data_IF_144689562606
#
_entry.id   IF_144689562606
#
_cell.length_a   1.000
_cell.length_b   1.000
_cell.length_c   1.000
_cell.angle_alpha   90.00
_cell.angle_beta   90.00
_cell.angle_gamma   90.00
#
_symmetry.space_group_name_H-M   'P 1'
#
loop_
_entity.id
_entity.type
_entity.pdbx_description
1 polymer ?
#
# COMPACT_ATOMS: atom_id res chain seq x y z
N UNK A 1 8.03 -11.72 8.73
CA UNK A 1 6.92 -12.62 9.24
C UNK A 1 6.80 -14.40 9.02
N UNK A 2 6.34 -15.27 9.47
CA UNK A 2 6.92 -16.55 9.91
C UNK A 2 5.41 -17.06 9.64
N UNK A 3 5.09 -17.67 8.35
CA UNK A 3 3.87 -18.75 8.27
C UNK A 3 3.97 -19.64 8.80
N UNK A 4 3.17 -20.36 9.33
CA UNK A 4 3.10 -21.95 9.90
C UNK A 4 2.74 -22.68 8.73
N UNK A 5 3.94 -24.00 8.97
CA UNK A 5 3.66 -24.99 7.77
C UNK A 5 2.53 -25.78 7.23
N UNK A 6 1.62 -25.24 8.02
CA UNK A 6 -0.12 -25.27 7.78
C UNK A 6 -0.92 -25.10 6.93
N UNK A 7 -0.67 -23.95 6.38
CA UNK A 7 -1.50 -23.23 5.47
C UNK A 7 -2.01 -23.75 4.00
N UNK A 8 -3.20 -24.39 3.63
CA UNK A 8 -3.42 -24.87 2.06
C UNK A 8 -4.66 -23.36 2.27
N UNK A 9 -4.31 -22.73 1.55
CA UNK A 9 -5.36 -21.91 0.91
C UNK A 9 -6.07 -22.47 -0.38
N UNK A 10 -7.56 -22.15 0.19
CA UNK A 10 -8.80 -22.30 -1.07
C UNK A 10 -8.83 -21.16 -1.67
N UNK A 11 -8.84 -20.96 -2.78
CA UNK A 11 -9.73 -20.00 -3.09
C UNK A 11 -11.05 -20.23 -3.46
N UNK A 12 -11.67 -18.86 -3.13
CA UNK A 12 -13.48 -19.00 -2.78
C UNK A 12 -13.79 -17.67 -4.02
N UNK A 13 -14.17 -17.43 -4.86
CA UNK A 13 -14.39 -16.09 -5.24
C UNK A 13 -13.15 -14.99 -4.82
N UNK A 14 -13.78 -13.63 -4.01
CA UNK A 14 -12.79 -12.60 -4.14
C UNK A 14 -12.08 -12.55 -2.86
N UNK A 15 -12.44 -13.98 -2.28
CA UNK A 15 -11.88 -14.33 -0.45
C UNK A 15 -11.01 -15.02 -0.26
N UNK A 16 -9.52 -15.15 0.30
CA UNK A 16 -8.15 -16.22 0.42
C UNK A 16 -9.31 -16.54 1.75
N UNK A 17 -9.34 -18.13 1.66
CA UNK A 17 -10.07 -18.67 2.75
C UNK A 17 -8.87 -19.83 2.96
N UNK A 18 -7.89 -19.20 4.59
CA UNK A 18 -7.50 -20.71 4.97
C UNK A 18 -8.22 -21.30 6.29
N UNK A 19 -8.48 -22.36 5.90
CA UNK A 19 -9.34 -23.36 6.81
C UNK A 19 -10.40 -22.20 7.56
N UNK A 20 -11.29 -22.25 6.63
CA UNK A 20 -12.84 -21.48 6.89
C UNK A 20 -12.32 -19.72 7.38
N UNK A 21 -11.24 -19.53 7.82
CA UNK A 21 -10.72 -18.11 7.92
C UNK A 21 -10.73 -17.26 6.82
N UNK A 22 -11.48 -15.90 6.97
CA UNK A 22 -11.16 -14.79 5.58
C UNK A 22 -9.72 -13.80 5.58
N UNK A 23 -8.75 -13.94 5.31
CA UNK A 23 -7.48 -13.11 5.34
C UNK A 23 -7.43 -12.14 5.16
N UNK A 24 -7.43 -11.06 5.98
CA UNK A 24 -7.78 -9.22 5.45
C UNK A 24 -6.52 -9.08 5.32
N UNK A 25 -6.33 -8.92 4.14
CA UNK A 25 -4.98 -7.89 3.19
C UNK A 25 -4.85 -6.29 3.26
N UNK A 26 -4.00 -6.12 4.20
CA UNK A 26 -3.67 -4.37 4.53
C UNK A 26 -2.79 -3.89 3.54
N UNK A 27 -2.73 -2.82 2.77
CA UNK A 27 -2.04 -1.90 2.00
C UNK A 27 -1.14 -0.71 2.62
N UNK A 28 0.04 -0.54 2.76
CA UNK A 28 0.81 0.33 3.38
C UNK A 28 1.85 1.28 2.29
N UNK A 29 1.17 2.41 1.78
CA UNK A 29 1.48 3.06 0.80
C UNK A 29 2.28 4.17 1.91
N UNK A 30 3.97 4.19 1.54
CA UNK A 30 4.99 5.12 1.94
C UNK A 30 4.98 6.52 1.13
N UNK A 31 4.46 7.29 1.34
CA UNK A 31 4.20 8.46 0.71
C UNK A 31 5.27 9.66 1.43
N UNK A 32 6.16 9.52 2.60
CA UNK A 32 6.58 10.71 3.28
C UNK A 32 7.93 10.94 2.87
N UNK A 33 8.39 10.96 1.40
CA UNK A 33 9.99 11.26 0.95
C UNK A 33 9.69 12.80 1.02
N UNK A 34 11.01 13.32 1.53
CA UNK A 34 10.72 15.09 1.71
C UNK A 34 11.42 15.71 -0.14
N UNK A 35 11.57 14.16 -0.79
CA UNK A 35 11.64 14.98 -2.38
C UNK A 35 13.01 15.69 -2.83
N UNK A 36 13.88 15.88 -2.02
CA UNK A 36 15.20 16.69 -1.64
C UNK A 36 15.74 17.03 -3.24
N UNK A 37 16.03 15.91 -4.12
CA UNK A 37 16.52 15.55 -5.66
C UNK A 37 15.75 16.43 -6.37
N UNK A 38 14.69 16.82 -6.47
CA UNK A 38 13.98 17.52 -7.19
C UNK A 38 13.54 18.53 -7.14
N UNK A 39 14.52 19.59 -6.20
CA UNK A 39 14.33 21.43 -5.67
C UNK A 39 13.15 21.67 -5.55
N UNK A 40 12.01 20.67 -5.49
CA UNK A 40 10.34 21.56 -5.09
C UNK A 40 10.21 21.36 -3.72
N UNK A 41 9.63 22.85 -3.26
CA UNK A 41 9.20 22.80 -2.10
C UNK A 41 7.50 21.89 -1.42
N UNK A 42 7.39 21.36 -2.81
CA UNK A 42 6.08 20.06 -2.56
C UNK A 42 6.91 18.94 -2.71
N UNK A 43 5.91 17.41 -1.43
CA UNK A 43 6.42 16.52 -1.83
C UNK A 43 5.95 16.19 -3.00
N UNK A 44 6.32 15.45 -3.86
CA UNK A 44 6.22 15.03 -5.32
C UNK A 44 5.07 13.82 -5.58
N UNK A 45 4.82 13.64 -4.67
CA UNK A 45 3.29 12.19 -4.70
C UNK A 45 1.88 13.20 -4.69
N UNK A 46 2.31 14.93 -4.32
CA UNK A 46 1.17 15.53 -4.43
C UNK A 46 1.39 16.26 -6.09
N UNK A 47 2.21 16.23 -6.77
CA UNK A 47 2.31 16.62 -8.25
C UNK A 47 1.03 15.93 -9.12
N UNK A 48 0.90 16.37 -9.99
CA UNK A 48 -0.61 16.57 -10.76
C UNK A 48 -0.01 15.87 -11.87
N UNK A 49 -0.28 14.64 -12.42
CA UNK A 49 -0.26 14.35 -13.56
C UNK A 49 -1.64 14.30 -14.25
N UNK A 50 -1.91 14.55 -15.57
CA UNK A 50 -3.66 14.44 -15.95
C UNK A 50 -4.33 15.06 -15.58
N UNK A 51 -3.87 16.11 -14.74
CA UNK A 51 -5.07 16.47 -13.60
C UNK A 51 -5.16 16.28 -12.28
N UNK A 52 -4.98 14.81 -11.65
CA UNK A 52 -4.56 14.74 -10.79
C UNK A 52 -3.61 14.33 -10.08
N UNK A 53 -3.11 14.37 -8.71
CA UNK A 53 -2.25 13.66 -7.83
C UNK A 53 -1.70 12.72 -8.28
N UNK A 54 0.09 12.49 -8.26
CA UNK A 54 0.32 11.23 -8.13
C UNK A 54 0.04 10.22 -7.12
N UNK A 55 -0.08 10.60 -6.03
CA UNK A 55 -0.49 9.34 -4.66
C UNK A 55 -1.70 9.02 -5.25
N UNK A 56 -2.65 9.49 -5.60
CA UNK A 56 -3.84 9.33 -5.98
C UNK A 56 -3.98 7.99 -7.06
N UNK A 57 -3.42 8.30 -8.35
CA UNK A 57 -3.25 6.83 -8.93
C UNK A 57 -2.55 5.50 -8.00
N UNK A 58 -1.91 6.17 -7.41
CA UNK A 58 -1.14 4.73 -6.36
C UNK A 58 -2.54 4.18 -5.96
N UNK A 59 -3.25 4.99 -4.94
CA UNK A 59 -4.01 4.72 -3.74
C UNK A 59 -4.98 4.00 -4.55
N UNK A 60 -5.84 5.08 -5.53
CA UNK A 60 -6.92 4.27 -6.49
C UNK A 60 -6.50 2.78 -6.87
N UNK A 61 -5.07 2.42 -7.01
CA UNK A 61 -5.22 1.07 -7.72
C UNK A 61 -5.45 0.12 -6.48
N UNK A 62 -4.89 0.24 -5.38
CA UNK A 62 -5.16 -0.59 -4.42
C UNK A 62 -6.48 -0.70 -3.70
N UNK A 63 -7.58 0.74 -3.80
CA UNK A 63 -8.76 0.81 -3.72
C UNK A 63 -9.87 0.06 -4.70
N UNK A 64 -9.09 -0.15 -5.88
CA UNK A 64 -10.11 -1.00 -6.62
C UNK A 64 -9.94 -1.92 -6.74
N UNK A 65 -8.68 -2.64 -6.10
CA UNK A 65 -8.78 -3.95 -6.25
C UNK A 65 -8.83 -4.69 -5.80
N UNK A 66 -9.95 -5.78 -5.66
CA UNK A 66 -10.79 -6.52 -4.45
C UNK A 66 -10.41 -7.63 -2.84
N UNK A 67 -9.21 -7.75 -3.69
CA UNK A 67 -8.03 -8.06 -2.61
C UNK A 67 -7.98 -7.41 -1.52
N UNK A 68 -7.84 -6.24 -1.53
CA UNK A 68 -7.30 -5.25 -0.28
C UNK A 68 -8.42 -4.75 0.40
N UNK A 69 -8.42 -5.38 1.39
CA UNK A 69 -9.64 -4.53 2.27
C UNK A 69 -9.21 -3.19 3.06
N UNK A 70 -7.82 -2.96 3.23
CA UNK A 70 -7.47 -1.76 3.81
C UNK A 70 -6.39 -1.23 3.46
N UNK A 71 -6.10 0.25 3.60
CA UNK A 71 -5.43 0.86 2.98
C UNK A 71 -4.62 1.85 4.25
N UNK A 72 -3.29 1.52 4.61
CA UNK A 72 -2.90 2.59 5.54
C UNK A 72 -1.82 3.66 4.66
N UNK A 73 -1.85 4.96 4.66
CA UNK A 73 -1.03 5.97 3.52
C UNK A 73 0.23 6.34 5.37
N UNK A 74 1.45 5.96 4.74
CA UNK A 74 2.52 7.12 5.72
C UNK A 74 3.11 8.07 4.81
N UNK A 75 2.68 9.31 5.50
CA UNK A 75 3.07 10.54 4.58
C UNK A 75 3.75 11.40 5.73
N UNK A 76 4.57 12.64 5.29
CA UNK A 76 5.43 13.41 6.52
C UNK A 76 4.13 14.18 7.05
N UNK A 77 5.23 14.56 8.31
CA UNK A 77 3.93 15.59 9.51
C UNK A 77 3.71 16.59 8.43
N UNK A 78 3.92 17.73 7.42
CA UNK A 78 3.26 18.52 7.22
C UNK A 78 2.38 17.74 6.43
N UNK A 79 2.02 16.98 5.40
CA UNK A 79 1.17 16.34 4.36
C UNK A 79 0.31 15.69 4.52
N UNK A 80 0.24 15.31 6.46
CA UNK A 80 -1.12 14.57 6.50
C UNK A 80 -2.00 15.39 5.91
N UNK A 81 -2.54 16.72 6.30
CA UNK A 81 -3.70 17.25 6.18
C UNK A 81 -4.03 17.31 4.43
N UNK A 82 -2.80 17.55 3.81
CA UNK A 82 -3.26 17.40 1.96
C UNK A 82 -3.53 16.09 1.40
N UNK A 83 -3.24 15.03 2.01
CA UNK A 83 -3.06 13.70 2.08
C UNK A 83 -4.77 13.48 2.45
N UNK A 84 -5.08 14.29 3.83
CA UNK A 84 -6.68 13.66 4.15
C UNK A 84 -7.43 14.46 2.83
N UNK A 85 -7.17 15.88 2.49
CA UNK A 85 -8.41 16.17 1.51
C UNK A 85 -8.23 15.29 0.26
N UNK A 86 -6.71 15.05 0.05
CA UNK A 86 -7.10 13.91 -1.45
C UNK A 86 -8.12 12.97 -1.15
N UNK A 87 -7.92 12.22 -0.21
CA UNK A 87 -8.83 11.06 0.55
C UNK A 87 -10.05 11.54 -0.23
N UNK A 88 -10.50 12.43 0.92
CA UNK A 88 -12.09 12.81 0.63
C UNK A 88 -12.52 13.40 -0.61
N UNK A 89 -11.30 14.09 -1.41
CA UNK A 89 -12.11 15.06 -2.67
C UNK A 89 -12.53 13.60 -4.06
N UNK A 90 -11.82 12.57 -3.72
CA UNK A 90 -11.90 11.19 -4.74
C UNK A 90 -12.50 10.23 -3.93
N UNK A 91 -13.03 10.29 -2.46
CA UNK A 91 -14.40 9.60 -2.17
C UNK A 91 -13.65 8.27 -2.10
N UNK A 92 -12.18 8.11 -1.71
CA UNK A 92 -11.35 6.77 -1.25
C UNK A 92 -12.14 6.24 0.09
N UNK A 93 -12.42 4.68 0.07
CA UNK A 93 -13.03 4.40 1.22
C UNK A 93 -12.34 3.34 2.03
N UNK A 94 -11.64 2.58 1.44
CA UNK A 94 -10.25 1.87 1.85
C UNK A 94 -9.34 2.28 2.74
N UNK A 95 -9.01 4.14 2.56
CA UNK A 95 -7.74 4.65 3.49
C UNK A 95 -8.63 4.05 4.76
N UNK A 96 -8.16 3.46 5.88
CA UNK A 96 -8.12 3.53 7.22
C UNK A 96 -7.51 4.45 8.20
N UNK A 97 -6.43 5.11 7.64
CA UNK A 97 -5.39 5.34 8.68
C UNK A 97 -4.45 6.44 7.76
N UNK A 98 -4.29 7.87 8.07
CA UNK A 98 -2.81 8.60 7.46
C UNK A 98 -2.30 8.57 8.59
N UNK A 99 -1.14 8.22 8.34
CA UNK A 99 -0.38 8.20 9.59
C UNK A 99 1.60 9.37 9.55
N UNK A 100 1.97 9.71 10.53
CA UNK A 100 2.85 9.75 10.13
C UNK A 100 4.27 8.91 10.23
N UNK A 101 5.42 9.34 9.36
CA UNK A 101 6.32 8.61 8.28
C UNK A 101 7.36 9.36 9.77
N UNK A 102 8.50 8.46 9.27
CA UNK A 102 9.85 8.40 10.39
C UNK A 102 10.97 9.07 9.51
N UNK A 103 11.81 9.35 10.03
CA UNK A 103 13.51 9.68 9.21
C UNK A 103 13.72 9.34 8.39
N UNK A 104 13.81 8.08 8.17
CA UNK A 104 14.08 7.01 7.81
C UNK A 104 12.64 6.45 6.64
N UNK A 105 12.61 5.53 5.58
CA UNK A 105 12.03 4.54 4.83
C UNK A 105 11.61 3.74 5.58
N UNK A 106 12.38 3.00 6.11
CA UNK A 106 12.24 1.65 7.22
C UNK A 106 11.23 2.19 8.55
N UNK A 107 11.72 3.78 9.10
CA UNK A 107 10.92 4.03 10.50
C UNK A 107 9.33 4.37 9.39
N UNK A 108 9.31 4.88 8.54
CA UNK A 108 7.75 4.93 7.74
C UNK A 108 6.85 3.85 7.57
N UNK A 109 7.72 2.62 7.50
CA UNK A 109 7.22 1.14 7.08
C UNK A 109 6.71 0.70 8.47
N UNK A 110 7.45 0.81 9.24
CA UNK A 110 7.65 -0.21 10.94
C UNK A 110 6.03 1.22 11.36
N UNK A 111 5.80 2.21 10.99
CA UNK A 111 4.64 3.41 11.61
C UNK A 111 3.74 2.65 11.08
N UNK A 112 3.53 2.88 9.29
CA UNK A 112 2.41 1.77 8.92
C UNK A 112 2.04 0.30 9.02
N UNK A 113 3.47 -0.05 9.52
CA UNK A 113 3.01 -1.54 10.13
C UNK A 113 1.79 -1.35 11.68
N UNK A 114 2.20 -0.93 12.47
CA UNK A 114 2.05 -0.75 13.63
C UNK A 114 0.71 -0.56 13.54
N UNK A 115 -0.10 0.40 12.25
CA UNK A 115 -1.56 0.42 12.12
C UNK A 115 -2.30 -0.42 11.41
N UNK A 116 -1.32 -1.77 10.93
CA UNK A 116 -2.02 -3.16 9.92
C UNK A 116 -2.41 -4.01 10.71
N UNK A 117 -3.87 -4.07 10.18
CA UNK A 117 -4.31 -5.40 11.16
C UNK A 117 -4.93 -6.49 10.58
N UNK A 118 -4.35 -6.56 9.14
CA UNK A 118 -4.17 -7.36 8.43
C UNK A 118 -3.27 -8.72 8.25
N UNK A 119 -3.84 -10.21 7.71
CA UNK A 119 -3.03 -11.37 8.00
C UNK A 119 -1.94 -11.02 7.16
N UNK A 120 -2.29 -10.55 5.40
CA UNK A 120 -0.76 -10.20 5.12
C UNK A 120 -1.04 -8.71 4.42
N UNK A 121 0.22 -8.53 4.65
CA UNK A 121 0.31 -6.60 4.64
C UNK A 121 1.71 -6.25 3.33
N UNK A 122 0.59 -5.72 2.45
CA UNK A 122 1.44 -5.32 0.86
C UNK A 122 2.19 -4.00 1.41
N UNK A 123 3.90 -3.46 1.16
CA UNK A 123 4.32 -2.16 0.83
C UNK A 123 4.53 -1.63 -0.27
N UNK A 124 4.02 -0.37 -0.43
CA UNK A 124 4.53 0.21 -1.45
C UNK A 124 4.67 2.07 -1.76
N UNK A 125 5.25 2.11 -2.67
CA UNK A 125 5.83 3.42 -2.49
C UNK A 125 4.84 4.30 -3.41
N UNK A 126 4.33 5.23 -2.72
CA UNK A 126 3.56 6.31 -3.05
C UNK A 126 3.44 6.85 -3.87
N UNK A 127 4.85 7.16 -4.83
CA UNK A 127 4.84 7.49 -5.84
C UNK A 127 5.17 6.52 -7.21
N UNK A 128 5.05 5.43 -6.95
CA UNK A 128 4.98 4.32 -8.00
C UNK A 128 3.36 4.10 -8.24
N UNK A 129 3.11 5.13 -9.44
CA UNK A 129 1.66 5.18 -9.75
C UNK A 129 1.18 4.11 -10.80
N UNK A 130 1.99 3.61 -11.08
CA UNK A 130 1.90 2.33 -12.54
C UNK A 130 1.59 0.92 -12.11
N UNK A 131 1.17 0.69 -10.51
CA UNK A 131 1.27 -0.71 -10.37
C UNK A 131 -0.15 -0.91 -10.74
N UNK A 132 -0.17 -2.46 -11.10
CA UNK A 132 -1.11 -3.54 -11.83
C UNK A 132 -1.87 -4.34 -10.69
N UNK A 133 -3.33 -4.57 -11.29
CA UNK A 133 -3.83 -5.75 -10.74
C UNK A 133 -3.07 -6.78 -10.59
N UNK A 134 -2.90 -7.30 -11.43
CA UNK A 134 -1.79 -8.48 -11.99
C UNK A 134 -0.67 -8.48 -10.77
N UNK A 135 0.03 -7.40 -10.76
CA UNK A 135 1.30 -7.61 -9.73
C UNK A 135 0.96 -7.47 -8.44
N UNK A 136 -0.30 -6.85 -7.70
CA UNK A 136 -1.03 -6.92 -6.58
C UNK A 136 -1.33 -8.13 -6.31
N UNK A 137 -2.08 -8.71 -7.23
CA UNK A 137 -2.64 -10.15 -7.23
C UNK A 137 -1.77 -11.37 -7.25
N UNK A 138 -0.50 -11.10 -7.56
CA UNK A 138 0.28 -11.99 -7.92
C UNK A 138 1.50 -11.90 -6.70
N UNK A 139 1.44 -10.66 -6.29
CA UNK A 139 2.11 -10.41 -4.54
C UNK A 139 1.74 -11.24 -3.70
N UNK A 140 -0.05 -11.06 -3.09
CA UNK A 140 -0.51 -11.79 -2.38
C UNK A 140 -0.83 -12.99 -2.65
N UNK A 141 -0.56 -13.78 -3.58
CA UNK A 141 -0.92 -15.57 -3.64
C UNK A 141 0.63 -16.17 -3.79
N UNK A 142 1.68 -15.08 -4.05
CA UNK A 142 3.12 -15.50 -3.89
C UNK A 142 3.51 -15.62 -2.39
N UNK A 143 3.08 -14.28 -1.45
CA UNK A 143 3.20 -14.46 0.14
C UNK A 143 2.33 -15.60 0.42
N UNK A 144 1.04 -16.28 0.42
CA UNK A 144 0.46 -16.94 0.89
C UNK A 144 0.83 -18.02 0.74
N UNK A 145 1.48 -18.40 -0.90
CA UNK A 145 2.52 -19.67 -0.98
C UNK A 145 3.89 -19.80 -0.12
N UNK A 146 4.43 -18.60 -0.42
CA UNK A 146 5.96 -18.59 0.22
C UNK A 146 6.17 -18.10 1.54
N UNK A 147 5.44 -17.76 2.01
CA UNK A 147 5.10 -16.66 3.34
C UNK A 147 6.16 -15.33 3.38
N UNK A 148 6.73 -14.77 2.29
CA UNK A 148 6.79 -13.33 1.39
C UNK A 148 6.80 -13.62 0.31
N UNK A 149 6.78 -12.27 -0.48
CA UNK A 149 7.43 -11.83 -1.81
C UNK A 149 7.75 -10.08 -2.30
N UNK A 150 8.61 -9.97 -2.91
CA UNK A 150 9.05 -8.81 -3.56
C UNK A 150 9.00 -9.10 -5.21
N UNK A 151 8.35 -7.57 -5.66
CA UNK A 151 8.09 -7.71 -7.05
C UNK A 151 9.59 -6.78 -7.58
N UNK A 152 10.15 -7.46 -8.83
CA UNK A 152 11.24 -7.22 -9.49
C UNK A 152 10.88 -7.21 -10.89
N UNK A 153 11.82 -6.65 -11.25
CA UNK A 153 12.09 -6.82 -12.96
C UNK A 153 13.99 -7.69 -13.07
N UNK A 154 13.87 -8.68 -13.72
CA UNK A 154 15.56 -8.80 -14.62
C UNK A 154 16.72 -7.46 -14.54
N UNK A 155 17.64 -7.76 -14.12
CA UNK A 155 18.59 -6.40 -14.61
C UNK A 155 19.00 -6.95 -16.02
N UNK A 156 18.86 -6.15 -16.65
CA UNK A 156 19.45 -5.85 -18.03
C UNK A 156 20.87 -5.97 -17.75
#
# INVERSE_FOLDING_TARGET
MICDEKCRAMFYGSAFILKGYIMKITAVIVAGGKGTRMGADKNKVFLKILGREVLYYTISAFEKNDKIDDIIVVTGKNDIEECQILVDKYDIKKVSYITEGGATRQESVMNGLKKAEGDIVLIHDGARALVTDDEINNSVADCIKFGAAAVGVKCK
#
